data_IF_543165591926
#
_entry.id   IF_543165591926
#
_cell.length_a   1.000
_cell.length_b   1.000
_cell.length_c   1.000
_cell.angle_alpha   90.00
_cell.angle_beta   90.00
_cell.angle_gamma   90.00
#
_symmetry.space_group_name_H-M   'P 1'
#
loop_
_entity.id
_entity.type
_entity.pdbx_description
1 polymer ?
#
# COMPACT_ATOMS: atom_id res chain seq x y z
N UNK A 1 -49.46 25.30 20.73
CA UNK A 1 -48.06 25.79 20.93
C UNK A 1 -46.95 24.80 21.24
N UNK A 2 -47.01 23.63 22.36
CA UNK A 2 -45.52 23.08 22.82
C UNK A 2 -45.53 21.91 21.66
N UNK A 3 -46.65 21.32 20.90
CA UNK A 3 -46.73 20.62 20.50
C UNK A 3 -46.02 20.49 18.89
N UNK A 4 -46.16 21.57 18.57
CA UNK A 4 -45.59 22.28 16.70
C UNK A 4 -44.13 22.71 17.24
N UNK A 5 -43.51 22.91 18.75
CA UNK A 5 -42.18 22.63 18.76
C UNK A 5 -41.19 21.45 18.69
N UNK A 6 -42.01 20.29 19.55
CA UNK A 6 -41.21 19.21 19.98
C UNK A 6 -41.01 18.43 18.63
N UNK A 7 -42.20 18.61 17.27
CA UNK A 7 -42.19 18.07 16.18
C UNK A 7 -40.92 18.90 15.39
N UNK A 8 -40.75 20.06 15.42
CA UNK A 8 -39.65 21.07 14.97
C UNK A 8 -38.42 20.86 15.11
N UNK A 9 -37.84 20.08 17.18
CA UNK A 9 -37.01 19.39 17.58
C UNK A 9 -36.53 18.39 16.92
N UNK A 10 -37.99 17.43 16.82
CA UNK A 10 -37.28 15.97 16.35
C UNK A 10 -37.11 16.10 14.61
N UNK A 11 -37.74 16.88 13.81
CA UNK A 11 -37.50 17.01 12.39
C UNK A 11 -35.59 17.35 12.59
N UNK A 12 -35.29 18.06 13.50
CA UNK A 12 -34.17 19.03 13.37
C UNK A 12 -33.07 18.10 13.97
N UNK A 13 -33.29 17.33 14.76
CA UNK A 13 -32.46 16.06 14.96
C UNK A 13 -32.44 14.98 14.27
N UNK A 14 -33.50 14.73 13.58
CA UNK A 14 -33.43 13.49 12.11
C UNK A 14 -32.30 14.52 11.30
N UNK A 15 -32.51 15.16 10.83
CA UNK A 15 -31.57 15.89 9.49
C UNK A 15 -30.13 16.01 9.81
N UNK A 16 -30.22 16.28 11.79
CA UNK A 16 -28.51 16.38 11.93
C UNK A 16 -27.97 15.58 12.28
N UNK A 17 -28.43 13.45 12.52
CA UNK A 17 -28.30 12.70 11.99
C UNK A 17 -28.05 12.00 10.67
N UNK A 18 -28.67 12.47 10.01
CA UNK A 18 -28.48 12.00 8.38
C UNK A 18 -27.62 12.98 7.37
N UNK A 19 -26.84 14.32 7.78
CA UNK A 19 -25.80 14.23 7.78
C UNK A 19 -24.60 14.05 8.10
N UNK A 20 -24.28 13.35 8.71
CA UNK A 20 -22.91 12.34 9.08
C UNK A 20 -22.97 10.85 8.72
N UNK A 21 -24.26 10.53 8.01
CA UNK A 21 -24.10 9.43 6.96
C UNK A 21 -24.19 9.64 5.46
N UNK A 22 -23.22 10.31 4.98
CA UNK A 22 -23.03 10.47 3.78
C UNK A 22 -22.37 11.32 3.63
N UNK A 23 -20.66 11.32 4.42
CA UNK A 23 -19.33 11.17 3.82
C UNK A 23 -19.63 9.17 2.95
N UNK A 24 -19.03 9.37 2.01
CA UNK A 24 -18.81 8.01 0.88
C UNK A 24 -17.85 7.40 1.84
N UNK A 25 -17.86 6.23 1.65
CA UNK A 25 -16.71 5.63 2.12
C UNK A 25 -15.51 5.49 1.51
N UNK A 26 -15.43 6.15 0.34
CA UNK A 26 -14.48 7.05 -0.26
C UNK A 26 -13.55 8.00 0.63
N UNK A 27 -14.74 8.87 1.02
CA UNK A 27 -14.03 10.54 1.92
C UNK A 27 -13.61 9.86 3.39
N UNK A 28 -14.34 8.77 3.43
CA UNK A 28 -13.72 8.17 4.93
C UNK A 28 -12.49 7.57 4.88
N UNK A 29 -12.33 6.63 4.17
CA UNK A 29 -11.13 6.20 4.00
C UNK A 29 -9.73 7.30 3.72
N UNK A 30 -10.10 8.00 2.81
CA UNK A 30 -8.69 9.17 2.35
C UNK A 30 -9.07 10.00 4.04
N UNK A 31 -9.73 10.32 4.46
CA UNK A 31 -9.70 11.19 6.02
C UNK A 31 -8.58 10.08 6.82
N UNK A 32 -9.02 9.07 6.38
CA UNK A 32 -8.19 7.97 7.40
C UNK A 32 -6.82 7.99 6.91
N UNK A 33 -6.73 8.14 6.15
CA UNK A 33 -5.18 7.56 4.98
C UNK A 33 -4.49 8.80 5.33
N UNK A 34 -5.11 10.04 5.43
CA UNK A 34 -4.67 11.34 5.50
C UNK A 34 -4.11 11.34 7.18
N UNK A 35 -5.02 11.27 7.72
CA UNK A 35 -4.44 11.36 8.96
C UNK A 35 -3.43 10.59 9.71
N UNK A 36 -3.61 9.05 9.05
CA UNK A 36 -2.29 7.93 9.28
C UNK A 36 -0.75 8.95 9.00
N UNK A 37 -1.24 9.20 7.57
CA UNK A 37 0.20 10.17 6.55
C UNK A 37 0.32 11.13 7.78
N UNK A 38 -0.32 12.17 8.25
CA UNK A 38 0.11 13.05 8.62
C UNK A 38 0.64 13.09 10.27
N UNK A 39 -0.12 12.03 10.92
CA UNK A 39 0.56 11.59 12.38
C UNK A 39 2.06 11.01 11.94
N UNK A 40 2.19 10.24 11.24
CA UNK A 40 3.51 9.61 11.06
C UNK A 40 4.42 10.59 10.27
N UNK A 41 4.02 12.09 10.01
CA UNK A 41 5.17 12.71 9.68
C UNK A 41 5.32 12.58 7.83
N UNK A 42 4.77 12.34 7.58
CA UNK A 42 4.98 11.58 5.98
C UNK A 42 4.61 12.85 4.84
N UNK A 43 5.39 13.14 4.30
CA UNK A 43 5.11 13.91 2.70
C UNK A 43 4.97 13.09 1.74
N UNK A 44 3.86 14.05 1.29
CA UNK A 44 2.82 13.32 -0.19
C UNK A 44 2.20 14.34 -0.64
N UNK A 45 1.61 13.91 -2.20
CA UNK A 45 0.81 14.33 -2.53
C UNK A 45 -0.60 13.95 -2.71
N UNK A 46 -1.84 14.36 -2.49
CA UNK A 46 -2.56 13.60 -2.85
C UNK A 46 -3.64 14.48 -4.56
N UNK A 47 -4.13 13.43 -5.52
CA UNK A 47 -4.84 13.65 -6.17
C UNK A 47 -5.53 12.45 -7.24
N UNK A 48 -7.03 12.92 -7.43
CA UNK A 48 -7.68 11.64 -7.89
C UNK A 48 -7.88 10.61 -6.85
N UNK A 49 -8.12 10.55 -5.60
CA UNK A 49 -8.12 9.16 -4.53
C UNK A 49 -6.50 8.55 -4.57
N UNK A 50 -5.68 9.39 -5.03
CA UNK A 50 -4.20 8.20 -4.71
C UNK A 50 -3.39 9.57 -4.29
N UNK A 51 -3.21 8.61 -3.04
CA UNK A 51 -2.11 9.29 -2.12
C UNK A 51 -0.44 8.96 -3.33
N UNK A 52 0.62 9.77 -3.17
CA UNK A 52 1.86 9.54 -3.53
C UNK A 52 2.77 10.05 -2.63
N UNK A 53 4.00 9.03 -2.57
CA UNK A 53 5.11 9.43 -1.85
C UNK A 53 6.03 8.63 -1.53
N UNK A 54 7.28 8.96 -1.27
CA UNK A 54 8.63 8.51 -0.88
C UNK A 54 8.96 8.36 0.03
N UNK A 55 9.53 6.76 0.74
CA UNK A 55 9.50 6.40 1.81
C UNK A 55 10.75 5.44 1.67
N UNK A 56 11.99 6.14 2.22
CA UNK A 56 13.47 5.03 2.83
C UNK A 56 12.96 4.35 3.10
N UNK A 57 13.98 3.30 2.56
CA UNK A 57 13.88 1.55 2.56
C UNK A 57 15.50 1.45 3.24
N UNK A 58 15.62 0.22 4.12
CA UNK A 58 17.59 0.11 4.31
C UNK A 58 17.96 -0.91 3.37
N UNK A 59 17.46 -0.89 2.73
CA UNK A 59 18.16 -2.36 1.12
C UNK A 59 18.68 -1.52 -0.03
N UNK A 60 19.64 -1.99 -0.91
CA UNK A 60 20.47 -0.93 -1.54
C UNK A 60 19.20 -0.72 -2.87
N UNK A 61 18.07 -0.61 -2.62
CA UNK A 61 16.95 -0.04 -3.18
C UNK A 61 16.78 1.72 -2.93
N UNK A 62 17.34 1.50 -1.55
CA UNK A 62 17.24 3.24 -0.84
C UNK A 62 15.96 3.65 -0.26
N UNK A 63 14.91 3.58 -1.15
CA UNK A 63 13.72 4.01 -1.06
C UNK A 63 12.49 2.96 -2.25
N UNK A 64 11.63 3.68 -1.86
CA UNK A 64 10.08 2.60 -2.58
C UNK A 64 9.39 4.19 -2.76
N UNK A 65 8.74 4.47 -4.10
CA UNK A 65 7.63 4.91 -4.45
C UNK A 65 6.51 4.51 -4.20
N UNK A 66 5.77 5.17 -3.27
CA UNK A 66 4.37 4.40 -2.63
C UNK A 66 3.06 5.26 -3.12
N UNK A 67 2.40 4.47 -3.52
CA UNK A 67 1.13 4.55 -4.14
C UNK A 67 -0.45 4.09 -2.77
N UNK A 68 -1.30 4.81 -2.87
CA UNK A 68 -1.99 4.41 -2.07
C UNK A 68 -3.61 4.76 -2.88
N UNK A 69 -4.13 3.73 -3.35
CA UNK A 69 -5.39 4.18 -4.29
C UNK A 69 -6.60 4.14 -3.07
N UNK A 70 -7.48 4.39 -3.66
CA UNK A 70 -9.18 4.65 -2.92
C UNK A 70 -9.65 4.60 -3.79
N UNK A 71 -10.44 2.91 -3.34
CA UNK A 71 -11.93 2.91 -4.62
C UNK A 71 -13.10 2.67 -3.65
N UNK A 72 -14.04 2.91 -4.15
CA UNK A 72 -15.32 2.56 -3.09
C UNK A 72 -15.40 1.50 -2.32
N UNK A 73 -14.88 0.80 -2.34
CA UNK A 73 -14.60 -0.61 -1.76
C UNK A 73 -13.53 -1.28 -1.20
N UNK A 74 -12.23 -0.69 -1.95
CA UNK A 74 -10.88 -1.02 -1.51
C UNK A 74 -10.29 -0.20 -1.47
N UNK A 75 -9.16 -0.63 -0.58
CA UNK A 75 -7.71 0.42 -0.50
C UNK A 75 -6.71 -0.30 -1.03
N UNK A 76 -5.97 0.32 -1.79
CA UNK A 76 -4.72 -0.71 -2.64
C UNK A 76 -3.40 -0.28 -2.57
N UNK A 77 -2.47 -0.76 -1.96
CA UNK A 77 -1.06 -0.13 -1.24
C UNK A 77 -0.26 -0.54 -2.69
N UNK A 78 0.31 0.35 -3.47
CA UNK A 78 1.71 -0.07 -4.23
C UNK A 78 3.20 0.47 -4.02
N UNK A 79 3.98 -0.19 -3.43
CA UNK A 79 5.43 0.22 -3.60
C UNK A 79 6.03 -0.49 -4.65
N UNK A 80 6.66 0.56 -5.20
CA UNK A 80 7.31 0.02 -6.51
C UNK A 80 8.84 0.74 -6.16
N UNK A 81 9.36 -0.48 -6.44
CA UNK A 81 11.15 -0.63 -6.51
C UNK A 81 11.33 0.39 -7.18
N UNK A 82 12.41 1.81 -7.01
CA UNK A 82 13.38 2.54 -7.95
C UNK A 82 13.77 1.97 -8.91
N UNK A 83 14.00 0.88 -9.75
CA UNK A 83 14.67 0.12 -10.18
C UNK A 83 13.82 -0.51 -11.75
N UNK A 84 14.63 -0.80 -12.64
CA UNK A 84 14.07 -1.39 -14.04
C UNK A 84 14.76 -2.58 -14.61
N UNK A 85 13.53 -3.57 -14.71
CA UNK A 85 14.20 -4.73 -15.16
C UNK A 85 14.81 -4.87 -16.72
N UNK A 86 15.67 -5.01 -17.23
CA UNK A 86 16.00 -5.17 -18.59
C UNK A 86 14.93 -6.70 -19.17
N UNK A 87 14.81 -6.74 -20.26
CA UNK A 87 14.00 -7.52 -21.37
C UNK A 87 15.28 -8.82 -20.95
N UNK A 88 16.15 -8.72 -21.37
CA UNK A 88 17.22 -10.11 -20.69
C UNK A 88 17.09 -10.24 -18.92
N UNK A 89 16.61 -10.07 -18.42
CA UNK A 89 16.45 -10.55 -16.89
C UNK A 89 15.28 -10.20 -16.63
N UNK A 90 14.20 -10.61 -17.25
CA UNK A 90 12.73 -10.47 -17.01
C UNK A 90 12.31 -12.00 -16.29
N UNK A 91 13.09 -12.87 -16.84
CA UNK A 91 12.54 -14.55 -16.65
C UNK A 91 13.49 -14.51 -15.35
N UNK A 92 14.60 -14.33 -15.06
CA UNK A 92 14.97 -14.59 -13.72
C UNK A 92 14.57 -13.34 -12.69
N UNK A 93 14.09 -12.43 -12.85
CA UNK A 93 12.93 -11.21 -11.94
C UNK A 93 11.76 -12.32 -11.98
N UNK A 94 10.95 -13.02 -12.74
CA UNK A 94 10.00 -13.72 -12.29
C UNK A 94 10.22 -14.27 -11.59
N UNK A 95 10.89 -15.38 -11.69
CA UNK A 95 11.41 -16.62 -10.90
C UNK A 95 11.95 -15.85 -9.48
N UNK A 96 12.64 -15.09 -9.12
CA UNK A 96 13.18 -14.36 -8.03
C UNK A 96 11.66 -13.95 -7.41
N UNK A 97 11.09 -12.90 -7.63
CA UNK A 97 9.46 -12.70 -7.32
C UNK A 97 8.69 -13.62 -6.97
N UNK A 98 8.82 -14.83 -7.88
CA UNK A 98 8.05 -16.11 -6.90
C UNK A 98 8.14 -16.68 -6.21
N UNK A 99 10.09 -17.18 -5.77
CA UNK A 99 10.37 -17.23 -4.54
C UNK A 99 9.83 -16.51 -3.78
N UNK A 100 10.36 -15.43 -3.86
CA UNK A 100 9.72 -14.04 -2.63
C UNK A 100 8.48 -14.67 -2.19
N UNK A 101 7.35 -14.73 -3.21
CA UNK A 101 5.81 -14.74 -2.88
C UNK A 101 5.38 -15.65 -1.81
N UNK A 102 6.58 -17.00 -2.15
CA UNK A 102 5.89 -17.91 -1.49
C UNK A 102 5.97 -17.80 -0.27
N UNK A 103 7.03 -17.28 0.69
CA UNK A 103 7.61 -17.07 2.27
C UNK A 103 6.82 -15.37 2.12
N UNK A 104 5.91 -14.77 1.93
CA UNK A 104 5.35 -13.56 2.28
C UNK A 104 3.75 -14.15 2.24
N UNK A 105 3.39 -13.32 3.41
CA UNK A 105 1.77 -13.36 3.81
C UNK A 105 0.69 -12.66 2.87
N UNK A 106 1.00 -10.86 3.60
CA UNK A 106 0.41 -10.28 2.96
C UNK A 106 1.14 -9.59 1.67
N UNK A 107 0.37 -9.51 0.67
CA UNK A 107 0.49 -8.50 -0.43
C UNK A 107 1.19 -9.52 -1.83
N UNK A 108 1.99 -9.22 -2.66
CA UNK A 108 2.65 -10.36 -3.50
C UNK A 108 3.54 -9.00 -4.14
N UNK A 109 4.90 -9.61 -4.81
CA UNK A 109 5.59 -9.34 -5.93
C UNK A 109 4.56 -9.37 -7.49
N UNK A 110 5.49 -7.90 -7.75
CA UNK A 110 4.23 -7.90 -8.81
C UNK A 110 5.87 -7.58 -10.35
N UNK A 111 6.18 -8.15 -11.41
CA UNK A 111 6.75 -7.40 -12.48
C UNK A 111 5.97 -7.70 -13.38
N UNK A 112 5.99 -6.06 -13.83
CA UNK A 112 5.44 -5.20 -15.07
C UNK A 112 6.49 -5.81 -16.72
N UNK A 113 6.05 -6.26 -17.37
CA UNK A 113 6.79 -6.89 -18.75
C UNK A 113 7.09 -5.70 -19.43
N UNK A 114 6.24 -5.11 -19.85
CA UNK A 114 5.96 -4.06 -20.77
C UNK A 114 6.80 -2.26 -20.47
N UNK A 115 6.91 -2.67 -18.92
CA UNK A 115 7.95 -1.49 -18.04
C UNK A 115 8.93 -2.01 -17.39
N UNK A 116 9.04 -2.84 -17.24
CA UNK A 116 10.19 -3.57 -16.62
C UNK A 116 9.95 -2.94 -14.87
N UNK A 117 8.69 -3.01 -14.47
CA UNK A 117 8.78 -2.46 -13.17
C UNK A 117 8.62 -3.70 -12.29
N UNK A 118 9.10 -3.37 -10.94
CA UNK A 118 9.06 -4.25 -9.76
C UNK A 118 8.04 -3.55 -9.07
N UNK A 119 7.23 -4.00 -8.00
CA UNK A 119 6.42 -3.52 -7.19
C UNK A 119 6.28 -4.79 -5.83
N UNK A 120 6.02 -4.46 -4.75
CA UNK A 120 4.84 -4.75 -3.71
C UNK A 120 3.62 -4.37 -3.49
N UNK A 121 2.67 -4.96 -3.91
CA UNK A 121 1.30 -4.83 -4.03
C UNK A 121 0.57 -5.23 -2.30
N UNK A 122 -0.29 -4.43 -1.64
CA UNK A 122 -1.02 -5.31 -0.89
C UNK A 122 -2.32 -4.41 -1.53
N UNK A 123 -3.95 -4.98 -1.02
CA UNK A 123 -5.20 -4.85 -0.86
C UNK A 123 -5.71 -4.96 0.19
N UNK A 124 -6.58 -4.49 0.24
CA UNK A 124 -7.84 -4.77 1.50
C UNK A 124 -9.38 -4.16 1.24
N UNK A 125 -10.04 -5.10 1.00
CA UNK A 125 -11.66 -5.31 0.77
C UNK A 125 -12.49 -4.49 1.84
N UNK A 126 -12.87 -3.31 1.70
CA UNK A 126 -13.46 -2.35 2.73
C UNK A 126 -15.03 -2.18 2.66
N UNK A 127 -15.96 -3.81 2.74
CA UNK A 127 -17.26 -3.60 2.82
C UNK A 127 -18.17 -2.94 3.44
N UNK A 128 -18.05 -3.10 4.83
CA UNK A 128 -18.59 -2.31 5.88
C UNK A 128 -17.89 -2.10 7.02
N UNK A 129 -16.78 -2.24 7.15
CA UNK A 129 -15.49 -1.69 8.32
C UNK A 129 -14.72 -0.58 7.63
N UNK A 130 -14.26 0.36 7.88
CA UNK A 130 -13.44 1.18 7.40
C UNK A 130 -11.91 0.39 8.35
N UNK A 131 -10.93 0.22 7.99
CA UNK A 131 -9.50 -0.34 8.30
C UNK A 131 -8.86 0.44 9.29
N UNK A 132 -9.03 -0.20 10.88
CA UNK A 132 -8.22 0.95 11.77
C UNK A 132 -6.85 1.33 11.39
N UNK A 133 -6.24 2.11 12.31
CA UNK A 133 -4.70 2.29 11.91
C UNK A 133 -3.48 1.23 12.29
N UNK A 134 -4.29 0.53 12.69
CA UNK A 134 -2.96 -0.82 12.54
C UNK A 134 -3.85 -1.58 11.38
N UNK A 135 -4.31 -2.24 11.08
CA UNK A 135 -4.87 -2.30 9.00
C UNK A 135 -3.93 -1.88 8.49
N UNK A 136 -3.68 0.19 8.73
CA UNK A 136 -3.71 0.61 7.57
C UNK A 136 -2.39 0.70 7.85
N UNK A 137 -1.03 0.22 8.96
CA UNK A 137 -0.30 -0.27 9.37
C UNK A 137 0.78 -0.85 8.54
N UNK A 138 -0.04 -2.40 8.75
CA UNK A 138 0.34 -3.36 7.42
C UNK A 138 0.10 -3.26 6.53
N UNK A 139 -0.76 -2.28 5.73
CA UNK A 139 -1.21 -2.29 4.65
C UNK A 139 -0.09 -1.48 3.95
N UNK A 140 0.51 -0.27 4.98
CA UNK A 140 1.37 0.53 4.06
C UNK A 140 2.64 -0.04 3.98
N UNK A 141 2.76 -0.47 5.67
CA UNK A 141 3.90 -0.89 5.74
C UNK A 141 4.68 -2.63 5.37
N UNK A 142 4.18 -3.67 5.31
CA UNK A 142 4.38 -4.50 4.69
C UNK A 142 4.96 -4.57 3.32
N UNK A 143 4.21 -4.01 2.41
CA UNK A 143 5.10 -3.55 1.04
C UNK A 143 5.89 -3.14 1.04
N UNK A 144 6.80 -2.28 2.12
CA UNK A 144 7.64 -1.40 1.92
C UNK A 144 9.11 -3.10 3.31
N UNK A 145 8.76 -3.04 3.97
CA UNK A 145 9.31 -4.33 4.65
C UNK A 145 9.50 -5.59 3.49
N UNK A 146 8.71 -6.01 2.87
CA UNK A 146 8.91 -6.97 1.89
C UNK A 146 9.83 -6.06 0.67
N UNK A 147 10.03 -5.12 0.09
CA UNK A 147 11.12 -3.98 -0.90
C UNK A 147 12.54 -4.38 0.20
N UNK A 148 12.37 -3.53 1.98
CA UNK A 148 13.39 -4.17 2.50
C UNK A 148 14.28 -5.22 2.78
N UNK A 149 13.34 -6.23 2.73
CA UNK A 149 14.16 -7.27 2.89
C UNK A 149 14.54 -8.34 1.50
N UNK A 150 14.06 -8.13 0.70
CA UNK A 150 14.07 -8.26 -0.93
C UNK A 150 15.18 -8.03 -1.78
N UNK A 151 15.52 -6.69 -1.43
CA UNK A 151 15.91 -5.23 -2.15
C UNK A 151 17.09 -5.36 -3.00
N UNK A 152 17.44 -6.02 -1.82
CA UNK A 152 19.23 -6.32 -2.39
C UNK A 152 19.31 -7.11 -3.76
N UNK A 153 18.51 -8.69 -3.53
CA UNK A 153 17.88 -9.33 -4.35
C UNK A 153 17.54 -8.88 -5.50
N UNK A 154 16.33 -8.10 -5.58
CA UNK A 154 16.16 -7.67 -6.98
C UNK A 154 17.22 -6.64 -7.27
N UNK A 155 18.15 -5.89 -6.90
CA UNK A 155 19.06 -4.94 -7.39
C UNK A 155 20.11 -6.23 -7.92
N UNK A 156 20.43 -7.04 -7.43
CA UNK A 156 20.98 -7.92 -8.02
C UNK A 156 20.80 -9.16 -9.25
N UNK A 157 19.52 -9.59 -9.60
CA UNK A 157 18.86 -9.84 -10.31
C UNK A 157 18.74 -9.19 -11.28
N UNK A 158 18.06 -7.38 -11.76
CA UNK A 158 18.54 -6.34 -12.40
C UNK A 158 19.83 -6.39 -13.14
N UNK A 159 20.94 -6.86 -11.82
CA UNK A 159 22.03 -6.96 -12.43
C UNK A 159 22.78 -8.20 -13.25
N UNK A 160 21.57 -9.06 -13.39
CA UNK A 160 21.98 -10.07 -14.02
C UNK A 160 22.54 -11.35 -13.32
N UNK A 161 22.02 -11.26 -11.84
CA UNK A 161 22.62 -12.39 -11.06
C UNK A 161 21.41 -13.36 -10.95
N UNK A 162 21.98 -14.44 -10.48
CA UNK A 162 21.01 -15.93 -10.43
C UNK A 162 20.23 -15.58 -9.55
N UNK A 163 19.02 -15.91 -9.50
CA UNK A 163 17.61 -15.78 -9.06
C UNK A 163 17.75 -16.51 -7.70
N UNK A 164 18.12 -17.79 -7.72
CA UNK A 164 17.88 -18.59 -7.13
C UNK A 164 19.20 -18.35 -5.37
N UNK A 165 20.22 -17.74 -6.06
CA UNK A 165 21.35 -17.40 -5.16
C UNK A 165 21.20 -15.83 -4.94
N UNK A 166 20.30 -14.69 -5.42
CA UNK A 166 19.49 -13.91 -4.64
C UNK A 166 18.70 -13.81 -3.66
N UNK A 167 17.90 -15.02 -3.87
CA UNK A 167 16.82 -15.16 -3.40
C UNK A 167 17.48 -15.76 -1.86
N UNK A 168 18.31 -17.04 -1.62
CA UNK A 168 18.76 -17.19 -0.38
C UNK A 168 19.58 -16.80 -0.01
N UNK A 169 20.23 -15.78 -0.69
CA UNK A 169 21.49 -14.18 0.23
C UNK A 169 20.06 -13.25 1.13
N UNK A 170 18.49 -13.06 0.29
CA UNK A 170 18.06 -12.57 1.68
C UNK A 170 17.33 -13.23 2.42
N UNK A 171 17.37 -14.57 2.45
CA UNK A 171 16.95 -15.43 3.39
C UNK A 171 17.99 -15.88 4.81
N UNK A 172 18.90 -15.75 4.32
CA UNK A 172 20.33 -15.71 5.37
C UNK A 172 20.24 -14.23 6.23
N UNK A 173 20.24 -13.37 5.54
CA UNK A 173 20.08 -11.73 5.91
C UNK A 173 19.01 -11.79 7.14
N UNK A 174 18.15 -12.54 6.76
CA UNK A 174 16.49 -12.55 8.17
C UNK A 174 17.02 -13.22 9.24
N UNK A 175 18.17 -13.89 9.13
CA UNK A 175 18.87 -15.00 9.89
C UNK A 175 19.56 -14.45 10.79
N UNK A 176 20.22 -13.21 10.94
CA UNK A 176 21.25 -12.31 11.24
C UNK A 176 20.74 -11.51 12.78
#
# INVERSE_FOLDING_TARGET
MKKWIVVLLTLLLTLTLTGAALAGTEDQMKDMVQTYLDENGQDYVYDDYVFTLKLAIGSALEYADVRIFIYDDMLSVIADAPVQVSEENFEKMAVFTTLANNEIFYGQFRVDREHGYVCCRSCNLVEDVIPGENELFYLVGMPLEYLETYGDGIVSVCEGGDPYEAFNACLAAMDE
#
